data_IF_145357464434
#
_entry.id   IF_145357464434
#
_cell.length_a   1.000
_cell.length_b   1.000
_cell.length_c   1.000
_cell.angle_alpha   90.00
_cell.angle_beta   90.00
_cell.angle_gamma   90.00
#
_symmetry.space_group_name_H-M   'P 1'
#
loop_
_entity.id
_entity.type
_entity.pdbx_description
1 polymer ?
#
# COMPACT_ATOMS: atom_id res chain seq x y z
N UNK A 1 12.64 -21.56 -19.30
CA UNK A 1 12.72 -20.33 -18.91
C UNK A 1 13.63 -19.62 -19.33
N UNK A 2 13.56 -18.44 -20.01
CA UNK A 2 14.63 -17.82 -20.89
C UNK A 2 15.76 -16.77 -20.53
N UNK A 3 17.07 -16.81 -20.56
CA UNK A 3 18.12 -16.40 -20.42
C UNK A 3 18.42 -14.96 -19.70
N UNK A 4 17.29 -13.93 -19.87
CA UNK A 4 17.31 -12.85 -19.98
C UNK A 4 16.83 -12.56 -18.28
N UNK A 5 15.87 -12.87 -17.69
CA UNK A 5 14.93 -12.90 -16.54
C UNK A 5 16.31 -13.67 -15.43
N UNK A 6 17.46 -14.33 -15.38
CA UNK A 6 18.46 -14.85 -14.54
C UNK A 6 18.98 -13.88 -14.21
N UNK A 7 19.27 -12.36 -14.98
CA UNK A 7 20.15 -11.39 -14.67
C UNK A 7 19.61 -10.37 -14.29
N UNK A 8 18.28 -9.82 -13.58
CA UNK A 8 17.75 -8.83 -13.24
C UNK A 8 18.05 -8.95 -11.40
N UNK A 9 18.07 -9.60 -11.60
CA UNK A 9 17.91 -9.78 -9.79
C UNK A 9 19.67 -9.82 -9.27
N UNK A 10 19.92 -8.51 -8.68
CA UNK A 10 21.59 -7.89 -8.25
C UNK A 10 22.20 -9.09 -6.94
N UNK A 11 21.20 -8.85 -5.86
CA UNK A 11 21.22 -9.78 -4.63
C UNK A 11 19.60 -9.62 -4.03
N UNK A 12 19.74 -10.59 -3.48
CA UNK A 12 18.84 -10.97 -2.20
C UNK A 12 19.24 -11.25 -0.71
N UNK A 13 19.01 -11.16 0.26
CA UNK A 13 19.64 -11.04 1.55
C UNK A 13 18.18 -10.84 2.66
N UNK A 14 18.59 -11.36 4.16
CA UNK A 14 17.84 -10.80 4.70
C UNK A 14 18.06 -9.99 5.65
N UNK A 15 17.80 -8.55 6.26
CA UNK A 15 18.09 -7.68 7.06
C UNK A 15 18.00 -7.78 8.33
N UNK A 16 16.87 -8.26 8.76
CA UNK A 16 16.46 -9.04 9.82
C UNK A 16 15.65 -10.60 9.80
N UNK A 17 15.53 -10.64 10.89
CA UNK A 17 14.28 -12.49 11.06
C UNK A 17 13.01 -12.05 10.02
N UNK A 18 12.46 -10.93 10.08
CA UNK A 18 11.28 -10.83 9.61
C UNK A 18 11.49 -9.79 8.26
N UNK A 19 12.57 -9.14 7.76
CA UNK A 19 12.40 -8.41 6.89
C UNK A 19 13.68 -8.98 5.36
N UNK A 20 13.24 -9.42 4.67
CA UNK A 20 13.65 -9.89 3.31
C UNK A 20 13.63 -8.57 1.94
N UNK A 21 15.27 -8.50 2.00
CA UNK A 21 14.93 -7.51 0.78
C UNK A 21 15.88 -7.67 -0.67
N UNK A 22 15.33 -7.76 -1.50
CA UNK A 22 15.52 -8.19 -2.99
C UNK A 22 15.92 -6.79 -3.75
N UNK A 23 17.19 -6.64 -4.66
CA UNK A 23 17.76 -5.65 -5.72
C UNK A 23 17.25 -6.02 -6.75
N UNK A 24 16.85 -5.02 -7.66
CA UNK A 24 16.69 -5.58 -9.07
C UNK A 24 17.30 -4.47 -9.97
N UNK A 25 18.46 -4.67 -10.96
CA UNK A 25 18.67 -3.89 -12.25
C UNK A 25 17.49 -3.55 -13.13
N UNK A 26 17.25 -2.23 -12.81
CA UNK A 26 16.21 -1.67 -14.05
C UNK A 26 16.71 0.19 -14.09
N UNK A 27 15.79 0.72 -14.62
CA UNK A 27 15.89 2.03 -14.88
C UNK A 27 14.54 2.59 -14.51
N UNK A 28 14.31 2.70 -13.14
CA UNK A 28 15.25 2.97 -11.67
C UNK A 28 15.48 1.41 -11.61
N UNK A 29 16.37 1.74 -10.22
CA UNK A 29 16.84 0.41 -9.60
C UNK A 29 15.70 0.15 -8.50
N UNK A 30 15.15 -1.13 -9.06
CA UNK A 30 13.66 -1.90 -8.05
C UNK A 30 14.19 -2.25 -6.42
N UNK A 31 13.87 -1.91 -5.85
CA UNK A 31 13.97 -2.53 -4.80
C UNK A 31 12.69 -2.96 -3.63
N UNK A 32 13.11 -4.51 -3.72
CA UNK A 32 11.40 -4.91 -3.11
C UNK A 32 11.71 -5.50 -1.69
N UNK A 33 11.10 -5.49 -0.18
CA UNK A 33 11.13 -5.57 0.84
C UNK A 33 10.14 -6.33 0.79
N UNK A 34 10.42 -7.67 1.14
CA UNK A 34 8.90 -8.62 1.77
C UNK A 34 9.07 -8.56 3.36
N UNK A 35 8.47 -8.33 4.19
CA UNK A 35 8.07 -8.22 6.05
C UNK A 35 7.13 -9.09 6.08
N UNK A 36 6.99 -9.44 7.86
CA UNK A 36 6.31 -9.98 8.34
C UNK A 36 6.49 -9.88 9.97
N UNK A 37 5.58 -8.90 9.86
CA UNK A 37 5.36 -7.78 11.18
C UNK A 37 4.62 -8.95 12.22
N UNK A 38 5.37 -8.43 13.73
CA UNK A 38 4.70 -9.37 14.85
C UNK A 38 3.16 -9.57 15.21
N UNK A 39 2.14 -9.98 15.65
CA UNK A 39 1.22 -9.80 15.80
C UNK A 39 0.84 -8.58 16.82
N UNK A 40 -0.63 -8.36 16.47
CA UNK A 40 -1.29 -7.38 18.07
C UNK A 40 -1.31 -8.32 19.19
N UNK A 41 -0.39 -9.32 19.48
CA UNK A 41 -0.98 -9.52 20.82
C UNK A 41 0.83 -9.78 21.19
N UNK A 42 1.70 -9.96 20.47
CA UNK A 42 3.52 -9.79 20.57
C UNK A 42 3.39 -8.78 21.71
N UNK A 43 4.58 -8.72 22.01
CA UNK A 43 5.57 -7.82 23.03
C UNK A 43 5.39 -6.31 22.63
N UNK A 44 5.57 -4.98 23.38
CA UNK A 44 5.93 -3.78 22.83
C UNK A 44 6.71 -3.54 22.11
N UNK A 45 8.07 -4.43 22.93
CA UNK A 45 9.42 -4.13 22.71
C UNK A 45 9.96 -4.87 21.19
N UNK A 46 9.36 -6.11 20.75
CA UNK A 46 9.02 -6.66 19.85
C UNK A 46 8.38 -6.24 18.13
N UNK A 47 7.69 -5.55 18.56
CA UNK A 47 7.13 -4.83 17.80
C UNK A 47 7.31 -3.48 17.47
N UNK A 48 7.79 -2.83 18.30
CA UNK A 48 8.74 -1.55 18.23
C UNK A 48 10.00 -1.81 17.72
N UNK A 49 11.07 -2.77 17.88
CA UNK A 49 11.99 -3.34 17.13
C UNK A 49 11.78 -3.65 15.80
N UNK A 50 10.41 -4.16 15.41
CA UNK A 50 10.27 -4.10 14.38
C UNK A 50 10.13 -3.09 12.97
N UNK A 51 9.31 -2.51 13.83
CA UNK A 51 9.55 -0.91 12.84
C UNK A 51 10.17 -0.18 12.94
N UNK A 52 11.29 -0.60 14.13
CA UNK A 52 12.87 0.43 13.74
C UNK A 52 13.54 -0.28 12.94
N UNK A 53 13.73 -1.68 12.79
CA UNK A 53 14.42 -2.50 11.74
C UNK A 53 14.27 -1.90 10.51
N UNK A 54 12.55 -1.72 10.39
CA UNK A 54 11.54 -1.56 8.84
C UNK A 54 11.98 -0.28 8.72
N UNK A 55 12.06 0.68 9.46
CA UNK A 55 12.76 2.24 9.53
C UNK A 55 14.32 2.22 8.72
N UNK A 56 15.58 1.90 9.56
CA UNK A 56 16.40 1.07 9.37
C UNK A 56 16.31 0.96 7.65
N UNK A 57 16.16 -0.27 7.21
CA UNK A 57 15.72 -0.87 6.12
C UNK A 57 15.35 0.19 4.75
N UNK A 58 14.35 0.82 4.98
CA UNK A 58 14.18 2.13 3.96
C UNK A 58 14.31 3.20 4.13
N UNK A 59 15.51 3.58 4.81
CA UNK A 59 16.17 4.81 4.85
C UNK A 59 17.78 4.04 3.88
N UNK A 60 18.12 3.13 3.70
CA UNK A 60 19.26 2.44 3.34
C UNK A 60 18.92 2.28 1.44
N UNK A 61 17.52 2.62 1.29
CA UNK A 61 16.76 2.16 -0.14
C UNK A 61 17.65 3.77 -0.46
N UNK A 62 18.21 3.70 -1.43
CA UNK A 62 18.44 5.10 -2.17
C UNK A 62 17.38 5.85 -2.80
N UNK A 63 17.00 6.86 -2.73
CA UNK A 63 15.46 8.09 -2.79
C UNK A 63 15.52 8.02 -4.47
N UNK A 64 16.33 7.80 -5.17
CA UNK A 64 15.89 7.50 -6.66
C UNK A 64 15.19 6.01 -6.96
N UNK A 65 15.81 5.39 -5.94
CA UNK A 65 15.57 3.91 -6.78
C UNK A 65 14.12 3.99 -6.11
N UNK A 66 13.12 3.13 -7.17
CA UNK A 66 11.60 2.49 -6.89
C UNK A 66 12.12 1.47 -5.45
N UNK A 67 11.37 1.82 -4.66
CA UNK A 67 10.81 0.94 -3.13
C UNK A 67 9.79 0.13 -3.19
N UNK A 68 9.07 -1.35 -3.80
CA UNK A 68 7.80 -1.61 -3.16
C UNK A 68 8.23 -2.75 -1.59
N UNK A 69 6.95 -2.63 -0.78
CA UNK A 69 7.53 -3.16 0.62
C UNK A 69 5.93 -4.07 0.48
N UNK A 70 5.83 -5.42 0.90
CA UNK A 70 5.14 -6.23 0.47
C UNK A 70 5.05 -7.37 1.92
N UNK A 71 3.86 -7.77 2.42
CA UNK A 71 3.65 -8.46 3.41
C UNK A 71 2.75 -8.44 4.16
N UNK A 72 2.55 -9.48 5.20
CA UNK A 72 1.65 -9.21 6.36
C UNK A 72 2.37 -7.86 7.49
N UNK A 73 1.42 -7.10 7.57
CA UNK A 73 1.40 -6.12 8.62
C UNK A 73 1.06 -6.50 9.43
N UNK A 74 0.11 -7.78 10.29
CA UNK A 74 -0.99 -7.89 10.98
C UNK A 74 -1.47 -6.27 11.44
N UNK A 75 -1.92 -5.62 10.41
CA UNK A 75 -1.93 -4.39 10.78
C UNK A 75 -3.51 -3.93 9.89
N UNK A 76 -4.73 -3.52 11.15
CA UNK A 76 -6.03 -2.69 9.99
C UNK A 76 -5.75 -1.44 9.93
N UNK A 77 -5.82 -0.65 9.40
CA UNK A 77 -6.08 0.57 8.61
C UNK A 77 -7.58 0.73 8.56
N UNK A 78 -8.24 1.50 9.44
CA UNK A 78 -9.43 2.58 9.60
C UNK A 78 -9.14 3.32 8.24
N UNK A 79 -10.71 4.22 8.03
CA UNK A 79 -11.17 4.82 7.32
C UNK A 79 -10.04 6.58 7.16
N UNK A 80 -9.62 6.42 8.37
CA UNK A 80 -9.26 7.66 9.33
C UNK A 80 -7.32 8.02 8.33
N UNK A 81 -7.51 6.47 7.94
CA UNK A 81 -5.77 6.20 7.82
C UNK A 81 -5.55 5.72 5.98
N UNK A 82 -6.43 5.12 5.92
CA UNK A 82 -6.85 4.60 4.55
C UNK A 82 -8.25 4.67 3.94
N UNK A 83 -8.71 5.07 2.78
CA UNK A 83 -10.36 5.11 2.15
C UNK A 83 -10.64 4.12 2.12
N UNK A 84 -10.14 3.33 0.78
CA UNK A 84 -10.58 2.48 0.84
C UNK A 84 -10.17 0.86 1.59
N UNK A 85 -9.97 0.89 2.97
CA UNK A 85 -9.58 -0.46 3.64
C UNK A 85 -10.70 -1.11 3.82
N UNK A 86 -10.34 -2.40 4.50
CA UNK A 86 -11.60 -2.89 4.67
C UNK A 86 -12.28 -2.77 6.48
N UNK A 87 -12.18 -2.16 7.03
CA UNK A 87 -11.56 -2.18 8.74
C UNK A 87 -12.69 -0.73 8.78
N UNK A 88 -13.03 -0.50 9.67
CA UNK A 88 -13.88 0.89 10.32
C UNK A 88 -12.53 1.48 11.25
N UNK A 89 -11.77 0.79 11.52
CA UNK A 89 -10.91 1.47 13.03
C UNK A 89 -9.95 0.64 12.75
N UNK A 90 -8.63 1.81 12.85
CA UNK A 90 -6.95 1.41 12.86
C UNK A 90 -6.75 0.48 14.54
N UNK A 91 -5.91 -0.27 14.24
CA UNK A 91 -5.70 -1.53 15.16
C UNK A 91 -4.28 -0.97 15.53
N UNK A 92 -3.43 -0.98 16.45
CA UNK A 92 -2.29 -1.26 17.18
C UNK A 92 -0.81 -1.05 16.42
N UNK A 93 -0.92 -2.59 15.57
CA UNK A 93 0.12 -2.07 14.30
C UNK A 93 -0.40 -1.66 13.31
N UNK A 94 -1.88 -1.10 12.89
CA UNK A 94 -2.69 -0.13 12.03
C UNK A 94 -1.61 1.19 12.43
N UNK A 95 -1.67 1.85 13.62
CA UNK A 95 -0.83 3.18 13.72
C UNK A 95 0.29 3.17 13.45
N UNK A 96 1.28 2.18 13.64
CA UNK A 96 2.95 2.15 13.62
C UNK A 96 2.91 2.03 11.88
N UNK A 97 1.88 1.44 11.23
CA UNK A 97 1.95 1.72 9.51
C UNK A 97 1.57 2.51 9.68
N UNK A 98 0.52 3.15 9.67
CA UNK A 98 0.11 4.71 9.15
C UNK A 98 1.60 6.49 9.78
N UNK A 99 1.82 6.02 10.69
CA UNK A 99 3.20 6.56 10.87
C UNK A 99 4.04 6.11 10.27
N UNK A 100 4.26 4.88 9.58
CA UNK A 100 5.36 4.53 8.73
C UNK A 100 5.29 5.36 7.30
N UNK A 101 4.02 5.32 7.19
CA UNK A 101 3.55 5.77 5.34
C UNK A 101 3.72 7.35 5.81
N UNK A 102 3.19 8.04 7.03
CA UNK A 102 3.45 9.32 6.68
C UNK A 102 5.23 9.98 6.93
N UNK A 103 6.05 9.46 7.37
CA UNK A 103 7.45 9.53 7.95
C UNK A 103 8.12 9.22 6.39
N UNK A 104 7.71 8.29 5.67
CA UNK A 104 8.61 7.94 4.56
C UNK A 104 7.95 8.05 3.34
N UNK A 105 6.79 8.97 3.25
CA UNK A 105 6.26 9.17 2.14
C UNK A 105 5.60 8.11 1.42
N UNK A 106 5.41 6.91 2.10
CA UNK A 106 5.05 5.46 1.38
C UNK A 106 3.55 5.88 0.92
N UNK A 107 3.03 4.77 0.16
CA UNK A 107 1.48 5.12 -0.17
C UNK A 107 1.15 3.12 -0.27
N UNK A 108 0.14 3.06 0.73
CA UNK A 108 -0.30 2.30 0.20
C UNK A 108 -1.37 1.58 -0.47
N UNK A 109 -0.67 0.90 -1.53
CA UNK A 109 -1.01 1.10 -2.78
C UNK A 109 -2.38 0.00 -2.90
N UNK A 110 -2.46 -0.84 -2.07
CA UNK A 110 -3.76 -1.70 -2.14
C UNK A 110 -5.40 -1.00 -1.86
N UNK A 111 -5.18 0.52 -0.77
CA UNK A 111 -6.40 1.15 -0.36
C UNK A 111 -6.60 2.43 -1.37
N UNK A 112 -5.76 2.49 -2.45
CA UNK A 112 -5.91 3.98 -3.19
C UNK A 112 -7.09 3.54 -4.48
N UNK A 113 -7.43 2.33 -4.90
CA UNK A 113 -8.23 2.13 -5.68
C UNK A 113 -9.54 1.64 -4.63
N UNK A 114 -10.94 1.93 -5.34
CA UNK A 114 -12.32 1.22 -4.44
C UNK A 114 -12.46 -0.04 -5.50
N UNK A 115 -12.11 -0.82 -4.16
CA UNK A 115 -12.81 -2.45 -5.01
C UNK A 115 -14.07 -2.85 -4.45
N UNK A 116 -14.54 -3.34 -4.62
CA UNK A 116 -15.79 -4.22 -3.66
C UNK A 116 -14.91 -4.92 -2.54
N UNK A 117 -16.33 -4.76 -1.39
CA UNK A 117 -15.88 -4.99 -0.39
C UNK A 117 -15.63 -6.64 -0.08
N UNK A 118 -16.06 -7.28 -0.64
CA UNK A 118 -15.60 -8.36 -0.40
C UNK A 118 -14.14 -8.98 -1.39
N UNK A 119 -13.60 -7.94 -1.79
CA UNK A 119 -12.15 -8.22 -2.66
C UNK A 119 -10.92 -7.49 -1.99
N UNK A 120 -11.42 -6.97 -0.59
CA UNK A 120 -10.37 -5.88 0.23
C UNK A 120 -9.85 -7.08 1.14
N UNK A 121 -10.50 -7.69 1.60
CA UNK A 121 -9.61 -8.54 2.66
C UNK A 121 -8.66 -9.45 2.03
N UNK A 122 -7.77 -10.21 2.86
CA UNK A 122 -6.76 -10.90 2.29
C UNK A 122 -6.64 -12.22 2.99
N UNK A 123 -7.01 -12.06 4.53
CA UNK A 123 -7.00 -13.02 5.34
C UNK A 123 -8.28 -13.65 5.76
N UNK A 124 -8.48 -14.96 6.27
CA UNK A 124 -9.49 -15.76 7.08
C UNK A 124 -9.46 -16.29 8.02
N UNK A 125 -9.58 -15.65 8.80
CA UNK A 125 -9.30 -16.87 10.28
C UNK A 125 -9.90 -17.83 10.52
N UNK A 126 -9.73 -19.15 10.37
CA UNK A 126 -10.23 -20.38 10.29
C UNK A 126 -11.12 -20.98 11.30
N UNK A 127 -10.89 -20.13 12.48
CA UNK A 127 -11.69 -20.54 13.86
C UNK A 127 -13.04 -19.80 14.13
N UNK A 128 -12.60 -18.54 13.74
CA UNK A 128 -13.73 -17.43 13.47
C UNK A 128 -14.60 -17.28 12.45
N UNK A 129 -14.26 -17.34 11.11
CA UNK A 129 -14.34 -16.96 9.74
C UNK A 129 -14.32 -16.19 9.54
N UNK A 130 -13.88 -14.90 10.29
CA UNK A 130 -13.65 -13.31 10.41
C UNK A 130 -12.46 -13.22 9.03
N UNK A 131 -13.04 -12.58 8.45
CA UNK A 131 -12.23 -11.50 7.36
C UNK A 131 -11.44 -10.06 7.84
N UNK A 132 -10.31 -10.12 7.34
CA UNK A 132 -9.26 -9.26 7.64
C UNK A 132 -8.25 -9.17 6.56
N UNK A 133 -8.08 -7.82 6.12
CA UNK A 133 -7.19 -7.29 5.30
C UNK A 133 -5.29 -7.04 6.42
N UNK A 134 -4.75 -7.60 6.17
CA UNK A 134 -3.77 -7.52 6.82
C UNK A 134 -2.47 -7.63 5.94
N UNK A 135 -2.53 -7.75 4.81
CA UNK A 135 -1.52 -7.52 4.06
C UNK A 135 -1.62 -6.50 3.09
N UNK A 136 -0.51 -5.47 3.14
CA UNK A 136 -0.47 -4.10 2.53
C UNK A 136 1.01 -4.13 1.24
N UNK A 137 0.78 -3.56 0.40
CA UNK A 137 1.56 -3.20 -0.56
C UNK A 137 1.80 -1.79 -0.25
N UNK A 138 3.75 -1.73 -0.30
CA UNK A 138 3.63 0.11 0.18
C UNK A 138 4.27 0.45 -0.99
N UNK A 139 4.61 1.33 -1.48
CA UNK A 139 4.98 1.85 -2.56
C UNK A 139 6.17 3.17 -2.41
N UNK A 140 7.07 3.76 -2.76
CA UNK A 140 7.91 5.04 -2.89
C UNK A 140 7.79 5.08 -4.46
N UNK A 141 7.36 5.96 -4.93
CA UNK A 141 7.07 6.61 -6.02
C UNK A 141 8.54 7.34 -6.43
N UNK A 142 9.37 7.20 -6.99
CA UNK A 142 10.79 7.94 -7.12
C UNK A 142 10.43 8.26 -8.66
N UNK A 143 10.17 7.61 -9.66
CA UNK A 143 10.13 7.88 -10.98
C UNK A 143 9.26 9.28 -10.89
N UNK A 144 10.10 10.48 -11.78
CA UNK A 144 9.75 11.12 -12.42
C UNK A 144 8.98 10.50 -13.60
N UNK A 145 7.53 10.67 -13.25
CA UNK A 145 6.70 10.02 -14.66
C UNK A 145 7.44 11.04 -15.98
N UNK A 146 7.76 10.19 -17.01
CA UNK A 146 8.13 10.72 -17.48
C UNK A 146 6.82 10.59 -18.24
N UNK A 147 5.93 11.14 -18.13
CA UNK A 147 4.83 10.91 -19.23
C UNK A 147 5.63 11.60 -20.62
N UNK A 148 5.35 10.73 -21.42
CA UNK A 148 5.30 10.51 -22.79
C UNK A 148 4.90 12.00 -23.26
N UNK A 149 3.77 12.88 -22.28
CA UNK A 149 3.08 14.06 -22.71
C UNK A 149 4.09 15.15 -21.78
N UNK A 150 5.37 15.25 -22.08
CA UNK A 150 5.44 16.84 -21.19
C UNK A 150 5.55 16.75 -20.03
N UNK A 151 6.90 17.59 -19.82
CA UNK A 151 7.48 17.73 -18.08
C UNK A 151 6.30 19.01 -18.07
N UNK A 152 5.75 18.47 -16.96
CA UNK A 152 5.45 20.16 -16.08
C UNK A 152 6.17 20.54 -15.26
N UNK A 153 6.97 21.08 -14.79
CA UNK A 153 7.79 21.91 -14.88
C UNK A 153 6.96 22.37 -13.11
N UNK A 154 6.58 21.24 -12.10
CA UNK A 154 5.95 21.42 -11.09
C UNK A 154 7.20 20.54 -9.62
N UNK A 155 7.38 21.76 -8.82
CA UNK A 155 8.36 21.30 -7.63
C UNK A 155 7.83 20.30 -6.83
N UNK A 156 6.86 18.93 -7.34
CA UNK A 156 6.51 18.25 -6.57
C UNK A 156 6.99 16.88 -6.30
N UNK A 157 6.95 16.13 -5.58
CA UNK A 157 7.49 14.87 -5.59
C UNK A 157 6.72 14.00 -6.47
N UNK A 158 7.62 12.72 -7.02
CA UNK A 158 6.14 11.44 -7.56
C UNK A 158 4.75 11.23 -7.17
N UNK A 159 5.43 10.93 -5.50
CA UNK A 159 4.16 10.57 -4.76
C UNK A 159 2.87 11.91 -4.89
N UNK A 160 3.29 12.95 -4.53
CA UNK A 160 2.60 13.81 -4.62
C UNK A 160 1.48 13.89 -6.28
N UNK A 161 2.18 13.96 -7.32
CA UNK A 161 1.70 13.72 -7.80
C UNK A 161 0.81 12.57 -8.46
N UNK A 162 1.27 11.25 -7.94
CA UNK A 162 0.40 10.16 -7.98
C UNK A 162 -0.77 10.02 -7.39
N UNK A 163 -0.77 10.76 -6.02
CA UNK A 163 -1.79 11.29 -4.64
C UNK A 163 -2.82 11.90 -5.52
N UNK A 164 -2.72 13.07 -6.48
CA UNK A 164 -3.54 13.73 -7.65
C UNK A 164 -4.18 12.73 -8.29
N UNK A 165 -3.29 12.11 -9.02
CA UNK A 165 -4.33 10.66 -9.91
C UNK A 165 -4.92 10.03 -9.31
N UNK A 166 -4.81 9.65 -7.97
CA UNK A 166 -5.72 8.29 -7.06
C UNK A 166 -6.91 9.56 -7.02
N UNK A 167 -6.64 11.14 -6.21
CA UNK A 167 -7.47 11.54 -5.98
C UNK A 167 -8.70 12.19 -7.20
N UNK A 168 -8.43 12.07 -8.52
CA UNK A 168 -9.26 12.54 -9.73
C UNK A 168 -10.25 10.93 -9.53
N UNK A 169 -9.48 9.96 -9.27
CA UNK A 169 -10.10 8.68 -9.08
C UNK A 169 -11.04 8.46 -8.40
N UNK A 170 -10.84 9.04 -7.16
CA UNK A 170 -11.62 8.49 -6.09
C UNK A 170 -12.88 9.77 -6.14
N UNK A 171 -12.83 11.31 -7.03
CA UNK A 171 -13.82 11.94 -7.48
C UNK A 171 -14.64 11.56 -8.40
N UNK A 172 -13.82 10.93 -9.04
CA UNK A 172 -14.75 9.76 -10.38
C UNK A 172 -15.52 8.97 -9.64
N UNK A 173 -15.04 7.93 -8.42
CA UNK A 173 -15.65 6.95 -7.72
C UNK A 173 -17.23 7.51 -7.25
N UNK A 174 -16.74 8.44 -6.64
CA UNK A 174 -17.98 9.11 -5.56
C UNK A 174 -19.08 9.88 -6.27
N UNK A 175 -18.76 10.14 -7.62
CA UNK A 175 -19.86 10.60 -8.66
C UNK A 175 -20.70 9.51 -9.51
N UNK A 176 -19.87 8.27 -9.83
CA UNK A 176 -20.67 6.95 -9.78
C UNK A 176 -21.15 6.54 -8.50
N UNK A 177 -20.66 6.47 -7.22
CA UNK A 177 -21.90 6.10 -6.20
C UNK A 177 -23.04 6.90 -5.85
N UNK A 178 -22.95 7.78 -6.19
CA UNK A 178 -24.06 9.33 -6.24
C UNK A 178 -25.20 8.86 -7.46
N UNK A 179 -24.62 8.72 -8.62
CA UNK A 179 -25.58 8.63 -9.52
C UNK A 179 -25.93 7.17 -9.32
N UNK A 180 -25.67 6.15 -8.83
CA UNK A 180 -26.07 5.07 -8.28
C UNK A 180 -27.35 5.38 -7.68
N UNK A 181 -27.04 6.02 -6.42
CA UNK A 181 -28.22 6.70 -5.40
C UNK A 181 -29.40 6.89 -5.88
N UNK A 182 -29.12 8.09 -7.29
CA UNK A 182 -30.47 8.85 -7.61
C UNK A 182 -31.08 7.82 -8.59
N UNK A 183 -30.42 6.55 -9.19
CA UNK A 183 -31.18 5.89 -10.15
C UNK A 183 -31.92 4.98 -9.23
N UNK A 184 -31.28 4.59 -8.17
CA UNK A 184 -32.25 3.80 -7.24
C UNK A 184 -33.62 4.56 -6.84
N UNK A 185 -33.00 5.76 -6.13
CA UNK A 185 -34.23 6.47 -5.49
C UNK A 185 -34.98 6.74 -6.80
N UNK A 186 -34.91 7.22 -8.14
CA UNK A 186 -36.09 7.35 -9.08
C UNK A 186 -36.44 6.10 -9.72
N UNK A 187 -36.03 4.65 -9.30
CA UNK A 187 -36.90 3.36 -9.53
C UNK A 187 -38.44 3.20 -8.58
N UNK A 188 -38.15 3.79 -7.81
CA UNK A 188 -39.65 3.59 -6.73
C UNK A 188 -40.50 3.87 -6.98
N UNK A 189 -41.06 4.44 -8.50
CA UNK A 189 -42.48 5.22 -8.87
C UNK A 189 -42.78 4.36 -10.00
N UNK A 190 -43.60 3.59 -10.02
CA UNK A 190 -44.01 3.04 -11.26
C UNK A 190 -44.39 1.59 -11.67
N UNK A 191 -46.00 0.80 -10.77
CA UNK A 191 -46.11 -0.13 -10.53
C UNK A 191 -47.89 0.08 -9.44
N UNK A 192 -48.73 0.39 -10.46
CA UNK A 192 -50.16 -0.02 -10.28
C UNK A 192 -50.49 -1.40 -10.05
#
# INVERSE_FOLDING_TARGET
MSSWVRRALRRAYQHMERILLANFDGDPVTTVMVVYSPTTVALVEDMEKFYEDLRTAIRDVLTHNFLAILGDFNARLGPENARFTYHDATNRNGEHLATLLAEHELLAANTLFQKRMGKRWTFQDRATGMLHQLDYIQARYTVEVRNRFRLLDVEESPNAMYKRFVAAHVEASDAEDQNLLKVQASGGRGGA
#
